data_IF_763191971126
#
_entry.id   IF_763191971126
#
_cell.length_a   1.000
_cell.length_b   1.000
_cell.length_c   1.000
_cell.angle_alpha   90.00
_cell.angle_beta   90.00
_cell.angle_gamma   90.00
#
_symmetry.space_group_name_H-M   'P 1'
#
loop_
_entity.id
_entity.type
_entity.pdbx_description
1 polymer ?
#
# COMPACT_ATOMS: atom_id res chain seq x y z
N UNK A 1 1.33 28.90 -16.15
CA UNK A 1 0.58 28.49 -15.04
C UNK A 1 0.57 27.49 -15.05
N UNK A 2 1.39 26.48 -13.93
CA UNK A 2 1.66 25.08 -13.84
C UNK A 2 0.78 24.89 -12.90
N UNK A 3 -0.64 24.05 -13.19
CA UNK A 3 -2.00 23.69 -12.51
C UNK A 3 -0.27 22.13 -12.04
N UNK A 4 0.05 22.14 -11.06
CA UNK A 4 1.03 21.36 -10.35
C UNK A 4 -1.08 19.99 -10.23
N UNK A 5 -1.24 19.38 -10.68
CA UNK A 5 -2.13 17.93 -10.47
C UNK A 5 -2.23 17.41 -9.09
N UNK A 6 -2.61 18.06 -8.51
CA UNK A 6 -2.78 17.28 -7.25
C UNK A 6 -3.11 15.91 -7.33
N UNK A 7 -2.31 14.67 -7.05
CA UNK A 7 -2.56 13.35 -7.12
C UNK A 7 -3.59 12.89 -6.51
N UNK A 8 -4.78 12.02 -7.11
CA UNK A 8 -5.95 11.40 -6.25
C UNK A 8 -5.39 11.12 -5.06
N UNK A 9 -6.36 10.80 -4.17
CA UNK A 9 -6.46 10.87 -2.83
C UNK A 9 -7.19 9.21 -2.40
N UNK A 10 -6.79 8.47 -1.65
CA UNK A 10 -7.37 7.04 -1.88
C UNK A 10 -8.99 6.62 -1.68
N UNK A 11 -10.01 7.73 -1.17
CA UNK A 11 -11.11 7.88 -1.04
C UNK A 11 -12.19 8.21 -2.18
N UNK A 12 -11.11 9.12 -3.09
CA UNK A 12 -11.63 9.98 -4.32
C UNK A 12 -11.10 8.66 -5.41
N UNK A 13 -9.83 7.22 -5.45
CA UNK A 13 -9.74 6.61 -5.93
C UNK A 13 -10.65 5.32 -5.71
N UNK A 14 -11.29 5.18 -4.78
CA UNK A 14 -12.14 3.98 -3.78
C UNK A 14 -13.26 4.42 -4.82
N UNK A 15 -14.05 5.71 -4.64
CA UNK A 15 -15.42 6.21 -5.28
C UNK A 15 -15.34 5.74 -6.73
N UNK A 16 -14.23 6.35 -7.06
CA UNK A 16 -14.04 6.23 -8.99
C UNK A 16 -14.00 4.76 -9.31
N UNK A 17 -13.68 3.86 -8.76
CA UNK A 17 -13.46 2.56 -8.79
C UNK A 17 -12.43 2.34 -9.68
N UNK A 18 -11.33 3.23 -9.20
CA UNK A 18 -9.83 2.52 -9.49
C UNK A 18 -9.09 1.87 -7.74
N UNK A 19 -9.38 2.38 -7.33
CA UNK A 19 -8.98 1.31 -5.80
C UNK A 19 -9.85 0.43 -5.27
N UNK A 20 -9.57 -0.76 -5.49
CA UNK A 20 -10.18 -2.15 -5.21
C UNK A 20 -10.85 -2.17 -3.61
N UNK A 21 -10.35 -1.86 -2.68
CA UNK A 21 -10.71 -1.89 -1.57
C UNK A 21 -10.33 -0.34 -0.57
N UNK A 22 -11.17 0.19 -0.03
CA UNK A 22 -10.65 1.37 1.28
C UNK A 22 -10.66 0.47 2.58
N UNK A 23 -8.95 0.71 2.98
CA UNK A 23 -9.06 0.51 4.61
C UNK A 23 -9.34 2.42 5.34
N UNK A 24 -10.48 2.07 6.23
CA UNK A 24 -10.18 3.34 7.36
C UNK A 24 -10.53 2.79 8.78
N UNK A 25 -9.99 3.80 9.35
CA UNK A 25 -10.14 3.45 10.69
C UNK A 25 -11.29 4.22 11.44
N UNK A 26 -11.94 4.27 12.49
CA UNK A 26 -13.18 5.22 12.78
C UNK A 26 -13.05 6.55 13.13
N UNK A 27 -11.56 6.82 13.44
CA UNK A 27 -11.41 8.35 13.48
C UNK A 27 -11.39 8.96 12.52
N UNK A 28 -11.14 8.67 11.10
CA UNK A 28 -11.36 9.08 9.85
C UNK A 28 -12.71 10.29 9.62
N UNK A 29 -12.42 10.55 9.09
CA UNK A 29 -13.56 11.71 8.76
C UNK A 29 -14.55 11.30 7.84
N UNK A 30 -14.16 10.89 7.10
CA UNK A 30 -15.62 9.45 5.86
C UNK A 30 -15.67 8.77 6.50
N UNK A 31 -15.64 8.04 7.88
CA UNK A 31 -15.50 6.58 7.98
C UNK A 31 -17.35 6.37 8.14
N UNK A 32 -17.82 7.43 8.75
CA UNK A 32 -19.42 6.84 8.41
C UNK A 32 -19.96 7.60 7.46
N UNK A 33 -19.92 8.06 6.85
CA UNK A 33 -19.90 8.21 5.51
C UNK A 33 -20.24 7.07 4.40
N UNK A 34 -18.89 5.95 4.91
CA UNK A 34 -19.02 4.91 4.24
C UNK A 34 -19.19 3.81 4.56
N UNK A 35 -20.09 3.95 5.60
CA UNK A 35 -20.60 2.76 6.15
C UNK A 35 -22.06 2.34 4.92
N UNK A 36 -22.15 3.20 4.36
CA UNK A 36 -23.16 3.16 3.08
C UNK A 36 -22.80 1.66 2.47
N UNK A 37 -21.42 1.70 2.28
CA UNK A 37 -20.37 0.63 1.20
C UNK A 37 -20.55 -0.43 2.34
N UNK A 38 -20.96 -1.99 1.57
CA UNK A 38 -20.32 -3.10 2.04
C UNK A 38 -19.24 -2.96 2.59
N UNK A 39 -18.99 -3.76 3.60
CA UNK A 39 -18.00 -3.60 4.98
C UNK A 39 -17.37 -4.51 5.70
N UNK A 40 -15.97 -5.01 5.86
CA UNK A 40 -16.13 -6.20 7.03
C UNK A 40 -14.93 -5.24 8.24
N UNK A 41 -15.24 -5.59 9.13
CA UNK A 41 -14.15 -4.79 10.47
C UNK A 41 -13.12 -5.81 10.63
N UNK A 42 -12.27 -5.31 10.79
CA UNK A 42 -10.99 -5.67 10.92
C UNK A 42 -10.27 -5.06 12.03
N UNK A 43 -9.35 -5.98 12.75
CA UNK A 43 -8.71 -5.88 14.04
C UNK A 43 -6.99 -5.03 13.78
N UNK A 44 -6.19 -4.01 13.27
CA UNK A 44 -5.05 -4.07 12.98
C UNK A 44 -4.49 -3.71 14.27
N UNK A 45 -4.88 -2.77 15.06
CA UNK A 45 -4.75 -1.89 16.06
C UNK A 45 -5.80 -2.16 17.28
N UNK A 46 -5.44 -2.76 18.33
CA UNK A 46 -5.96 -2.75 19.55
C UNK A 46 -6.90 -1.56 20.10
N UNK A 47 -8.14 -1.45 20.25
CA UNK A 47 -8.84 -0.46 20.70
C UNK A 47 -9.09 0.31 19.79
N UNK A 48 -9.28 -0.08 18.07
CA UNK A 48 -9.45 1.01 17.19
C UNK A 48 -10.08 -0.11 16.19
N UNK A 49 -11.55 0.52 16.09
CA UNK A 49 -12.67 0.41 14.91
C UNK A 49 -12.24 0.51 13.87
N UNK A 50 -11.42 -0.54 13.02
CA UNK A 50 -10.80 -0.25 11.62
C UNK A 50 -12.13 -1.08 10.69
N UNK A 51 -12.50 -0.43 9.58
CA UNK A 51 -13.25 -1.15 8.46
C UNK A 51 -12.88 -1.50 7.43
N UNK A 52 -12.62 -2.45 6.10
CA UNK A 52 -12.14 -2.48 5.24
C UNK A 52 -13.82 -2.61 4.34
N UNK A 53 -13.88 -1.18 3.01
CA UNK A 53 -15.00 -0.89 2.38
C UNK A 53 -14.54 -1.51 0.91
N UNK A 54 -16.05 -2.01 0.39
CA UNK A 54 -16.02 -2.94 -0.83
C UNK A 54 -16.92 -2.08 -1.78
N UNK A 55 -16.57 -2.46 -2.89
CA UNK A 55 -17.45 -1.68 -3.91
C UNK A 55 -18.86 -2.54 -3.83
N UNK A 56 -19.24 -3.52 -3.73
CA UNK A 56 -20.31 -4.66 -3.55
C UNK A 56 -19.77 -5.46 -2.85
N UNK A 57 -21.12 -5.91 -2.49
CA UNK A 57 -21.49 -7.16 -1.45
C UNK A 57 -20.72 -8.45 -1.44
N UNK A 58 -20.71 -8.77 -3.03
CA UNK A 58 -19.90 -9.89 -3.46
C UNK A 58 -18.43 -10.06 -3.47
N UNK A 59 -17.71 -8.69 -3.31
CA UNK A 59 -16.36 -8.97 -3.20
C UNK A 59 -16.15 -8.51 -1.84
N UNK A 60 -16.93 -8.34 -1.38
CA UNK A 60 -17.04 -8.79 0.74
C UNK A 60 -17.03 -9.74 0.44
N UNK A 61 -17.79 -10.51 0.20
CA UNK A 61 -17.90 -12.12 0.76
C UNK A 61 -16.96 -12.89 0.33
N UNK A 62 -16.22 -12.63 -1.13
CA UNK A 62 -14.96 -13.36 -1.87
C UNK A 62 -14.37 -13.31 -0.97
N UNK A 63 -13.86 -12.01 -0.16
CA UNK A 63 -12.72 -11.70 0.52
C UNK A 63 -13.06 -12.23 1.73
N UNK A 64 -14.19 -12.27 3.18
CA UNK A 64 -14.51 -12.92 3.96
C UNK A 64 -14.14 -14.46 3.84
N UNK A 65 -14.82 -14.89 2.72
CA UNK A 65 -14.53 -16.22 2.14
C UNK A 65 -13.05 -16.56 2.54
N UNK A 66 -12.21 -16.26 1.97
CA UNK A 66 -10.73 -16.31 1.42
C UNK A 66 -10.47 -16.16 3.08
N UNK A 67 -10.32 -15.29 3.77
CA UNK A 67 -10.37 -14.66 4.89
C UNK A 67 -10.77 -15.51 6.13
N UNK A 68 -11.82 -16.40 6.26
CA UNK A 68 -12.15 -17.32 6.98
C UNK A 68 -11.25 -18.11 7.60
N UNK A 69 -11.23 -17.94 9.15
CA UNK A 69 -10.38 -18.82 9.79
C UNK A 69 -9.27 -18.25 9.99
N UNK A 70 -8.45 -17.37 9.13
CA UNK A 70 -7.53 -16.51 9.50
C UNK A 70 -7.25 -15.46 10.50
N UNK A 71 -6.59 -15.53 11.40
CA UNK A 71 -6.37 -14.50 12.82
C UNK A 71 -5.64 -12.99 11.98
N UNK A 72 -6.45 -12.26 12.50
CA UNK A 72 -5.92 -10.60 11.40
C UNK A 72 -3.93 -10.60 12.32
N UNK A 73 -3.46 -11.16 12.99
CA UNK A 73 -2.39 -10.79 13.38
C UNK A 73 -1.22 -11.54 12.39
N UNK A 74 -1.81 -12.30 11.30
CA UNK A 74 -1.08 -13.32 10.50
C UNK A 74 -0.49 -12.92 9.76
N UNK A 75 0.84 -13.12 9.52
CA UNK A 75 1.52 -13.34 7.83
C UNK A 75 0.68 -13.23 6.83
N UNK A 76 0.01 -14.08 6.79
CA UNK A 76 -1.45 -14.93 5.95
C UNK A 76 -2.40 -13.90 5.68
N UNK A 77 -2.49 -13.17 6.71
CA UNK A 77 -3.86 -11.96 6.86
C UNK A 77 -3.49 -11.00 6.00
N UNK A 78 -2.13 -10.64 6.83
CA UNK A 78 -1.66 -9.45 5.88
C UNK A 78 -1.67 -9.26 4.32
N UNK A 79 -0.82 -10.52 4.05
CA UNK A 79 -0.82 -10.78 2.49
C UNK A 79 -1.96 -10.65 2.24
N UNK A 80 -3.03 -11.37 2.09
CA UNK A 80 -4.68 -10.69 1.94
C UNK A 80 -5.30 -9.98 1.92
N UNK A 81 -4.52 -9.35 2.96
CA UNK A 81 -5.12 -7.46 2.94
C UNK A 81 -4.08 -6.61 1.93
N UNK A 82 -2.98 -6.43 2.30
CA UNK A 82 -2.38 -6.18 0.96
C UNK A 82 -2.96 -6.43 -0.53
N UNK A 83 -2.79 -7.23 -0.75
CA UNK A 83 -3.42 -7.27 -2.07
C UNK A 83 -4.66 -7.11 -2.25
N UNK A 84 -6.11 -7.37 -1.28
CA UNK A 84 -6.98 -6.76 -1.81
C UNK A 84 -7.13 -5.07 -1.30
N UNK A 85 -6.17 -4.26 -0.91
CA UNK A 85 -6.16 -2.95 -1.12
C UNK A 85 -5.28 -2.63 -2.33
N UNK A 86 -5.15 -3.39 -3.29
CA UNK A 86 -4.61 -3.32 -4.37
C UNK A 86 -3.45 -2.99 -4.45
N UNK A 87 -2.01 -3.17 -3.30
CA UNK A 87 -0.73 -3.38 -3.76
C UNK A 87 0.09 -4.00 -4.10
N UNK A 88 0.76 -3.63 -4.85
CA UNK A 88 2.26 -4.32 -5.86
C UNK A 88 2.45 -5.87 -5.17
N UNK A 89 2.38 -7.03 -5.61
CA UNK A 89 2.68 -8.27 -4.75
C UNK A 89 4.25 -8.15 -3.96
N UNK A 90 5.12 -7.69 -4.97
CA UNK A 90 6.13 -7.78 -4.21
C UNK A 90 6.51 -6.53 -2.84
N UNK A 91 5.64 -5.80 -3.20
CA UNK A 91 5.36 -5.04 -1.95
C UNK A 91 4.73 -5.69 -0.95
N UNK A 92 3.54 -5.96 -1.05
CA UNK A 92 2.92 -7.07 0.04
C UNK A 92 3.97 -8.02 0.45
N UNK A 93 4.35 -8.87 -0.28
CA UNK A 93 6.17 -9.99 0.43
C UNK A 93 7.16 -9.26 1.00
N UNK A 94 7.39 -7.95 1.08
CA UNK A 94 8.15 -7.56 1.63
C UNK A 94 7.32 -6.93 3.09
N UNK A 95 6.35 -6.69 3.27
CA UNK A 95 5.51 -6.32 4.38
C UNK A 95 5.40 -7.62 5.56
N UNK A 96 4.90 -8.50 4.71
CA UNK A 96 4.52 -9.82 5.25
C UNK A 96 6.12 -10.44 5.92
N UNK A 97 7.18 -10.39 5.04
CA UNK A 97 8.44 -10.68 5.77
C UNK A 97 9.25 -10.09 7.01
N UNK A 98 8.51 -8.71 6.99
CA UNK A 98 8.80 -7.77 8.00
C UNK A 98 7.96 -8.45 9.52
N UNK A 99 6.88 -8.70 9.18
CA UNK A 99 5.60 -9.24 10.38
C UNK A 99 6.30 -10.43 10.57
N UNK A 100 6.75 -11.47 10.04
CA UNK A 100 7.22 -12.66 9.92
C UNK A 100 8.67 -12.66 11.44
N UNK A 101 9.58 -11.74 10.76
CA UNK A 101 10.46 -11.07 11.48
C UNK A 101 10.41 -10.73 12.95
N UNK A 102 9.67 -9.82 13.02
CA UNK A 102 9.17 -8.92 14.20
C UNK A 102 8.52 -9.97 15.35
N UNK A 103 7.51 -11.16 14.40
CA UNK A 103 6.96 -12.15 15.36
C UNK A 103 7.37 -13.34 15.99
N UNK A 104 8.77 -13.57 14.94
CA UNK A 104 9.63 -14.29 15.31
C UNK A 104 11.09 -14.06 16.17
N UNK A 105 11.21 -12.37 16.55
CA UNK A 105 12.44 -11.86 17.26
C UNK A 105 13.56 -11.54 16.61
N UNK A 106 13.84 -11.85 14.81
CA UNK A 106 14.28 -11.29 14.27
C UNK A 106 15.27 -10.03 14.18
N UNK A 107 15.10 -9.35 15.24
CA UNK A 107 15.58 -8.05 15.41
C UNK A 107 16.85 -7.27 14.13
N UNK A 108 17.65 -8.22 13.70
CA UNK A 108 18.87 -7.84 13.30
C UNK A 108 18.74 -8.21 11.88
N UNK A 109 17.65 -8.82 11.24
CA UNK A 109 17.31 -8.51 9.62
C UNK A 109 15.88 -7.54 9.77
N UNK A 110 15.21 -7.51 10.75
CA UNK A 110 14.29 -6.25 11.00
C UNK A 110 14.36 -4.85 10.46
N UNK A 111 15.84 -4.67 11.31
CA UNK A 111 16.84 -3.25 11.15
C UNK A 111 17.18 -3.65 9.97
N UNK A 112 17.81 -4.38 9.06
CA UNK A 112 17.81 -4.20 7.55
C UNK A 112 17.27 -3.90 6.79
N UNK A 113 15.90 -5.02 7.37
CA UNK A 113 14.60 -4.72 6.70
C UNK A 113 13.92 -2.86 6.24
N UNK A 114 14.03 -2.56 7.85
CA UNK A 114 13.87 -1.20 8.13
C UNK A 114 14.01 0.01 6.97
N UNK A 115 15.95 -0.41 6.97
CA UNK A 115 16.33 0.28 6.14
C UNK A 115 15.73 0.37 4.86
N UNK A 116 15.81 -0.54 3.99
CA UNK A 116 15.08 -1.00 2.78
C UNK A 116 13.99 0.11 2.93
N UNK A 117 12.75 0.91 3.43
CA UNK A 117 11.45 0.72 3.29
C UNK A 117 11.60 2.33 2.65
N UNK A 118 10.59 1.90 1.12
CA UNK A 118 10.35 3.10 0.03
C UNK A 118 8.93 3.31 0.01
N UNK A 119 8.17 4.62 0.53
CA UNK A 119 6.96 4.60 0.64
C UNK A 119 6.77 4.90 -1.06
N UNK A 120 5.54 4.71 -1.42
CA UNK A 120 5.02 4.91 -3.13
C UNK A 120 3.57 5.36 -3.10
N UNK A 121 3.09 6.10 -3.27
CA UNK A 121 1.61 6.89 -3.25
C UNK A 121 1.26 7.12 -4.80
N UNK A 122 0.28 6.69 -5.83
CA UNK A 122 0.06 6.80 -7.39
C UNK A 122 -1.19 6.47 -7.38
N UNK A 123 -2.18 6.65 -7.89
CA UNK A 123 -3.55 6.42 -8.15
C UNK A 123 -4.48 6.09 -6.69
N UNK A 124 -4.15 6.84 -6.12
CA UNK A 124 -5.15 6.56 -4.39
C UNK A 124 -4.33 5.21 -3.82
N UNK A 125 -3.49 5.13 -4.39
CA UNK A 125 -2.76 3.69 -3.72
C UNK A 125 -1.07 4.13 -2.66
N UNK A 126 -1.26 3.99 -1.71
CA UNK A 126 -0.58 3.90 -0.92
C UNK A 126 0.33 2.86 -0.24
N UNK A 127 1.42 2.71 -0.35
CA UNK A 127 2.22 1.76 0.21
C UNK A 127 3.44 1.85 0.72
N UNK A 128 4.24 0.56 1.31
CA UNK A 128 5.56 0.99 1.46
C UNK A 128 6.67 -0.62 0.98
N UNK A 129 7.18 -0.73 0.24
CA UNK A 129 8.03 -1.80 -0.25
C UNK A 129 9.37 -1.87 0.35
N UNK A 130 10.39 -2.42 -0.55
CA UNK A 130 11.42 -2.16 -0.80
C UNK A 130 12.24 -1.60 -1.75
N UNK A 131 13.34 -0.88 -1.50
CA UNK A 131 14.25 0.01 -2.56
C UNK A 131 14.73 -0.77 -3.57
N UNK A 132 14.93 -1.71 -3.45
CA UNK A 132 15.27 -2.93 -3.69
C UNK A 132 14.41 -3.81 -5.15
N UNK A 133 12.95 -3.39 -5.12
CA UNK A 133 11.92 -3.98 -5.79
C UNK A 133 11.11 -2.54 -6.30
N UNK A 134 11.93 -1.09 -6.23
CA UNK A 134 11.19 0.06 -6.49
C UNK A 134 10.59 -0.03 -8.17
N UNK A 135 11.27 -0.49 -9.13
CA UNK A 135 11.24 -0.69 -10.26
C UNK A 135 10.18 -1.65 -10.79
N UNK A 136 10.14 -2.50 -10.07
CA UNK A 136 9.06 -3.52 -10.16
C UNK A 136 8.04 -3.25 -9.78
N UNK A 137 7.52 -2.51 -8.32
CA UNK A 137 6.75 -2.06 -7.71
C UNK A 137 6.01 -0.97 -8.45
N UNK A 138 6.70 0.42 -9.13
CA UNK A 138 6.46 1.01 -9.61
C UNK A 138 6.06 1.20 -11.16
N UNK A 139 6.54 -0.02 -12.09
CA UNK A 139 5.69 -0.54 -13.39
C UNK A 139 4.94 -1.39 -13.36
N UNK A 140 4.20 -2.54 -12.08
CA UNK A 140 3.22 -2.99 -11.83
C UNK A 140 2.03 -1.49 -11.39
N UNK A 141 2.18 -0.69 -10.65
CA UNK A 141 1.29 0.32 -10.19
C UNK A 141 1.04 1.25 -11.50
N UNK A 142 1.80 1.61 -12.52
CA UNK A 142 1.71 1.98 -13.77
C UNK A 142 0.50 1.14 -14.81
N UNK A 143 1.16 -0.20 -14.95
CA UNK A 143 0.66 -1.31 -15.51
C UNK A 143 -1.38 -1.09 -14.95
N UNK A 144 -1.22 -1.09 -14.05
CA UNK A 144 -2.26 -1.91 -13.31
C UNK A 144 -3.22 -0.29 -13.36
N UNK A 145 -3.22 0.64 -13.10
CA UNK A 145 -4.33 1.99 -12.84
C UNK A 145 -3.61 2.79 -14.12
N UNK A 146 -2.87 2.59 -14.92
CA UNK A 146 -2.66 3.61 -16.30
C UNK A 146 -3.48 5.12 -15.79
N UNK A 147 -3.21 5.78 -14.82
CA UNK A 147 -3.64 7.22 -14.76
C UNK A 147 -2.57 7.78 -15.13
N UNK A 148 -2.43 9.11 -15.82
CA UNK A 148 -1.54 9.96 -16.43
C UNK A 148 -1.34 11.30 -15.38
N UNK A 149 -0.52 10.70 -13.95
CA UNK A 149 -0.91 11.01 -13.18
C UNK A 149 1.03 11.04 -12.22
N UNK A 150 1.45 11.96 -11.44
CA UNK A 150 2.87 11.38 -11.13
C UNK A 150 2.60 11.08 -9.85
N UNK A 151 4.03 9.49 -10.05
CA UNK A 151 4.14 8.84 -8.63
C UNK A 151 4.86 9.52 -7.64
N UNK A 152 4.45 10.11 -6.27
CA UNK A 152 5.15 10.11 -5.14
C UNK A 152 5.92 9.11 -4.31
N UNK A 153 7.29 8.88 -4.33
CA UNK A 153 8.06 8.36 -3.69
C UNK A 153 8.93 8.78 -2.87
N UNK A 154 8.54 7.99 -1.38
CA UNK A 154 9.08 8.70 -0.36
C UNK A 154 10.36 7.64 0.48
N UNK A 155 11.55 8.29 0.40
CA UNK A 155 12.47 8.09 0.93
C UNK A 155 12.83 8.80 2.02
N UNK A 156 13.21 7.86 3.59
CA UNK A 156 13.11 8.33 4.69
C UNK A 156 12.23 9.40 4.76
N UNK A 157 12.56 10.76 4.47
CA UNK A 157 11.73 12.13 5.12
C UNK A 157 11.72 12.80 3.55
N UNK A 158 11.94 12.49 2.50
CA UNK A 158 11.92 13.31 1.29
C UNK A 158 11.29 12.49 0.41
N UNK A 159 11.03 13.39 -0.42
CA UNK A 159 9.41 12.84 -1.65
C UNK A 159 10.39 13.29 -2.87
N UNK A 160 10.10 12.14 -3.75
CA UNK A 160 10.92 12.57 -5.07
C UNK A 160 9.20 12.18 -5.91
N UNK A 161 9.39 13.06 -6.90
CA UNK A 161 8.00 13.05 -7.73
C UNK A 161 8.74 12.10 -9.05
N UNK A 162 7.92 11.52 -10.08
CA UNK A 162 7.89 10.46 -10.59
C UNK A 162 7.08 10.84 -11.64
N UNK A 163 7.42 11.65 -13.03
CA UNK A 163 6.20 11.48 -14.07
C UNK A 163 5.52 10.50 -14.18
N UNK A 164 4.31 10.18 -14.83
CA UNK A 164 3.69 8.51 -15.66
C UNK A 164 5.13 8.29 -16.83
N UNK A 165 5.23 6.89 -16.18
CA UNK A 165 6.58 6.62 -17.44
C UNK A 165 7.66 7.03 -17.65
N UNK A 166 8.20 7.80 -16.11
CA UNK A 166 9.61 8.19 -16.26
C UNK A 166 10.13 7.17 -16.28
N UNK A 167 10.79 6.37 -16.65
CA UNK A 167 11.87 5.45 -16.43
C UNK A 167 12.95 5.41 -15.85
N UNK A 168 13.25 7.25 -16.62
CA UNK A 168 14.71 7.49 -16.20
C UNK A 168 14.55 7.74 -14.97
N UNK A 169 14.44 8.82 -14.07
CA UNK A 169 13.84 8.98 -13.19
C UNK A 169 13.95 8.15 -11.91
N UNK A 170 12.71 7.30 -12.39
CA UNK A 170 12.83 5.98 -11.53
C UNK A 170 14.12 4.91 -11.40
N UNK A 171 14.69 5.32 -12.38
CA UNK A 171 15.91 4.13 -12.34
C UNK A 171 17.28 4.77 -11.58
N UNK A 172 16.98 6.10 -11.82
CA UNK A 172 18.17 7.13 -10.97
C UNK A 172 17.68 6.19 -9.21
N UNK A 173 16.55 6.75 -8.53
CA UNK A 173 15.95 6.47 -7.41
C UNK A 173 16.01 5.34 -7.15
N UNK A 174 16.36 3.99 -7.92
CA UNK A 174 16.58 2.49 -7.58
C UNK A 174 18.26 2.21 -7.06
N UNK A 175 18.86 3.19 -7.72
CA UNK A 175 20.06 3.76 -7.62
C UNK A 175 20.35 4.27 -6.37
N UNK A 176 19.89 4.97 -6.13
CA UNK A 176 19.86 5.92 -4.75
C UNK A 176 19.66 5.13 -3.70
N UNK A 177 18.69 4.00 -3.52
CA UNK A 177 18.12 3.26 -2.83
C UNK A 177 19.06 2.05 -2.34
N UNK A 178 19.91 1.84 -3.76
CA UNK A 178 20.99 0.98 -3.65
C UNK A 178 22.24 1.33 -2.84
N UNK A 179 22.50 2.37 -2.92
CA UNK A 179 23.46 3.36 -2.38
C UNK A 179 23.57 3.38 -1.02
N UNK A 180 22.18 4.39 -0.33
CA UNK A 180 22.09 4.67 0.73
C UNK A 180 21.81 3.85 1.76
N UNK A 181 21.50 2.05 1.76
CA UNK A 181 21.82 1.17 2.23
C UNK A 181 23.34 0.30 2.77
N UNK A 182 23.96 0.44 1.81
CA UNK A 182 25.37 0.40 1.98
C UNK A 182 26.90 0.77 2.90
N UNK A 183 25.91 2.48 2.77
CA UNK A 183 26.74 3.16 4.14
C UNK A 183 26.04 3.23 5.12
#
# INVERSE_FOLDING_TARGET
>A
MNVRCKGMNEIEAFLNGIKPTLLLAEQQKPFTTMLAYPNAEIHLIPNRRQCLFFPTEEKMREWQERTAGITHTTPEFHRELGLTLGYPPKAVDFYVRRVKCEQEGRLNELKRLKLKVVGMHYAGISCNGSGDDIIHNVRWLWDRYRLAEPLKVRIDTSFITVDYRDEKVLTGIAEETTVTLVS
#
